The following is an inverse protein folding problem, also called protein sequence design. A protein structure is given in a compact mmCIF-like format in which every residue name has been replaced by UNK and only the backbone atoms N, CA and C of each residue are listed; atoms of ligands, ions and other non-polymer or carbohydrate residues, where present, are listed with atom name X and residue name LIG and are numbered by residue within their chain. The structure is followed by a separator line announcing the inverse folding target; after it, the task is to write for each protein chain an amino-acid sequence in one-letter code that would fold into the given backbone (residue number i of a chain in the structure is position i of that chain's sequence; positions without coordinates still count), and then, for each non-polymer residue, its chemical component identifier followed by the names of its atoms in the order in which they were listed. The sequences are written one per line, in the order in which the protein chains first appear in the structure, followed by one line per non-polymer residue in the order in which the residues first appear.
data_IF_354521319649
#
_entry.id   IF_354521319649
#
_cell.length_a   1.000
_cell.length_b   1.000
_cell.length_c   1.000
_cell.angle_alpha   90.00
_cell.angle_beta   90.00
_cell.angle_gamma   90.00
#
_symmetry.space_group_name_H-M   'P 1'
#
loop_
_entity.id
_entity.type
_entity.pdbx_description
1 polymer ?
#
# COMPACT_ATOMS: atom_id res chain seq x y z
N UNK A 1 -34.58 -1.77 36.20
CA UNK A 1 -34.54 -2.16 34.87
C UNK A 1 -33.51 -1.73 34.92
N UNK A 2 -32.59 -2.85 34.96
CA UNK A 2 -30.65 -2.47 34.54
C UNK A 2 -30.82 -2.98 32.89
N UNK A 3 -31.01 -1.69 32.08
CA UNK A 3 -30.69 -1.96 30.50
C UNK A 3 -29.06 -1.30 29.93
N UNK A 4 -28.57 -2.29 29.42
CA UNK A 4 -26.76 -1.72 29.72
C UNK A 4 -26.18 -1.68 28.41
N UNK A 5 -25.52 -0.36 27.76
CA UNK A 5 -25.20 -1.04 26.47
C UNK A 5 -23.49 -1.54 26.57
N UNK A 6 -22.79 -2.78 25.81
CA UNK A 6 -21.43 -2.62 26.15
C UNK A 6 -20.99 -2.36 25.00
N UNK A 7 -20.25 -1.77 24.92
CA UNK A 7 -19.08 -0.50 24.02
C UNK A 7 -18.10 -0.88 23.64
N UNK A 8 -17.25 -0.64 22.55
CA UNK A 8 -15.84 -0.39 22.59
C UNK A 8 -15.45 0.58 22.76
N UNK A 9 -13.86 0.26 24.17
CA UNK A 9 -13.54 1.55 24.34
C UNK A 9 -12.71 2.50 23.61
N UNK A 10 -12.51 1.91 22.93
CA UNK A 10 -11.45 2.55 21.50
C UNK A 10 -12.67 3.76 20.42
N UNK A 11 -13.60 3.19 19.89
CA UNK A 11 -14.11 3.84 19.68
C UNK A 11 -15.55 4.30 20.03
N UNK A 12 -16.11 4.21 20.87
CA UNK A 12 -17.11 3.96 21.76
C UNK A 12 -18.50 3.10 21.22
N UNK A 13 -18.29 2.40 19.56
CA UNK A 13 -18.91 1.66 19.34
C UNK A 13 -20.01 0.47 20.60
N UNK A 14 -20.97 0.75 20.18
CA UNK A 14 -22.05 -0.10 21.22
C UNK A 14 -22.05 -1.49 20.35
N UNK A 15 -21.41 -2.62 20.97
CA UNK A 15 -21.36 -4.32 20.71
C UNK A 15 -22.50 -4.59 20.81
N UNK A 16 -23.11 -4.49 21.68
CA UNK A 16 -24.37 -5.42 22.46
C UNK A 16 -25.00 -4.81 23.53
N UNK A 17 -26.46 -4.40 23.15
CA UNK A 17 -27.41 -4.08 24.05
C UNK A 17 -27.71 -5.41 25.04
N UNK A 18 -27.91 -5.41 26.30
CA UNK A 18 -27.99 -6.52 27.83
C UNK A 18 -28.92 -5.82 28.29
N UNK A 19 -30.31 -6.44 28.38
CA UNK A 19 -31.23 -6.76 29.09
C UNK A 19 -31.04 -7.58 31.05
N UNK A 20 -31.04 -7.30 31.81
CA UNK A 20 -30.72 -8.41 32.86
C UNK A 20 -31.86 -8.79 33.34
N UNK A 21 -33.41 -8.15 33.32
CA UNK A 21 -34.20 -8.81 33.80
C UNK A 21 -34.63 -10.10 32.23
N UNK A 22 -34.45 -9.63 31.69
CA UNK A 22 -35.04 -10.40 30.34
C UNK A 22 -34.39 -11.96 30.56
N UNK A 23 -33.01 -11.79 30.66
CA UNK A 23 -32.13 -13.00 30.24
C UNK A 23 -31.07 -13.12 31.68
N UNK A 24 -30.83 -14.45 32.36
CA UNK A 24 -29.77 -14.22 33.13
C UNK A 24 -28.85 -13.92 32.46
N UNK A 25 -27.71 -13.25 32.56
CA UNK A 25 -26.73 -12.43 31.58
C UNK A 25 -25.08 -12.64 32.97
N UNK A 26 -24.37 -12.63 31.34
CA UNK A 26 -23.26 -12.57 31.98
C UNK A 26 -22.62 -11.39 32.10
N UNK A 27 -21.99 -10.42 32.53
CA UNK A 27 -21.46 -9.19 32.34
C UNK A 27 -20.15 -9.23 31.79
N UNK A 28 -19.82 -8.18 30.92
CA UNK A 28 -18.73 -8.01 30.92
C UNK A 28 -18.12 -6.68 31.83
N UNK A 29 -16.74 -6.30 31.74
CA UNK A 29 -16.16 -5.83 32.97
C UNK A 29 -17.12 -4.32 32.93
N UNK A 30 -17.55 -4.19 33.93
CA UNK A 30 -18.00 -2.70 34.32
C UNK A 30 -17.68 -1.14 33.36
N UNK A 31 -17.03 -1.08 33.20
CA UNK A 31 -15.69 -0.36 33.01
C UNK A 31 -16.34 0.20 31.21
N UNK A 32 -17.03 -1.34 30.76
CA UNK A 32 -17.00 -1.38 29.55
C UNK A 32 -18.68 -1.38 29.31
N UNK A 33 -19.37 -0.97 30.57
CA UNK A 33 -21.12 -0.65 30.54
C UNK A 33 -21.38 0.57 30.50
N UNK A 34 -22.42 0.68 29.67
CA UNK A 34 -23.25 1.88 30.07
C UNK A 34 -24.51 1.61 30.24
N UNK A 35 -24.95 2.50 32.06
CA UNK A 35 -26.50 2.21 31.93
C UNK A 35 -27.48 3.09 31.45
N UNK A 36 -28.62 2.26 30.94
CA UNK A 36 -28.86 3.12 29.47
C UNK A 36 -30.63 3.41 30.58
N UNK A 37 -30.81 4.34 30.18
CA UNK A 37 -32.51 4.99 29.97
C UNK A 37 -32.72 4.38 29.27
N UNK A 38 -34.64 4.35 28.87
CA UNK A 38 -35.06 4.38 28.11
C UNK A 38 -35.15 4.33 27.15
N UNK A 39 -35.21 5.74 27.13
CA UNK A 39 -35.13 6.59 25.62
C UNK A 39 -33.81 6.53 24.90
N UNK A 40 -32.71 5.94 25.85
CA UNK A 40 -31.33 5.35 25.46
C UNK A 40 -31.50 3.68 24.81
N UNK A 41 -32.27 2.90 25.50
CA UNK A 41 -32.41 2.01 24.38
C UNK A 41 -33.48 1.99 23.75
N UNK A 42 -34.25 2.46 23.35
CA UNK A 42 -35.11 2.61 22.15
C UNK A 42 -34.70 3.15 21.48
N UNK A 43 -33.18 3.74 21.52
CA UNK A 43 -32.15 4.03 19.95
C UNK A 43 -31.62 2.82 19.56
N UNK A 44 -31.82 1.63 20.02
CA UNK A 44 -31.14 0.23 19.44
C UNK A 44 -31.76 0.04 18.05
N UNK A 45 -32.77 0.47 17.78
CA UNK A 45 -33.99 0.46 16.65
C UNK A 45 -33.43 1.74 15.64
N UNK A 46 -32.46 2.49 15.97
CA UNK A 46 -32.22 4.35 14.91
C UNK A 46 -30.57 3.20 14.10
N UNK A 47 -30.28 2.27 14.25
CA UNK A 47 -29.17 1.48 13.71
C UNK A 47 -27.74 1.59 14.88
N UNK A 48 -26.69 1.71 14.03
CA UNK A 48 -25.46 1.25 14.87
C UNK A 48 -24.99 2.45 16.40
N UNK A 49 -25.33 2.41 17.18
CA UNK A 49 -25.09 3.47 18.27
C UNK A 49 -23.58 3.43 19.09
N UNK A 50 -23.08 4.84 19.66
CA UNK A 50 -22.26 4.59 20.14
C UNK A 50 -22.25 5.39 21.54
N UNK A 51 -21.90 4.94 22.39
CA UNK A 51 -21.08 5.74 23.82
C UNK A 51 -20.39 6.30 24.19
N UNK A 52 -20.60 7.84 23.98
CA UNK A 52 -19.31 8.92 24.14
C UNK A 52 -19.93 10.00 25.45
N UNK A 53 -19.08 10.28 25.95
CA UNK A 53 -19.35 11.51 26.85
C UNK A 53 -20.66 11.27 27.93
N UNK A 54 -20.47 10.18 27.88
CA UNK A 54 -21.59 9.59 29.22
C UNK A 54 -22.95 9.20 28.78
N UNK A 55 -23.09 9.17 27.15
CA UNK A 55 -24.39 9.72 26.52
C UNK A 55 -24.60 8.49 25.48
N UNK A 56 -25.73 7.89 24.88
CA UNK A 56 -25.58 7.24 23.95
C UNK A 56 -26.40 7.81 22.87
N UNK A 57 -25.37 7.67 21.71
CA UNK A 57 -25.94 8.21 20.49
C UNK A 57 -25.25 7.81 19.29
N UNK A 58 -25.47 7.99 17.99
CA UNK A 58 -25.64 7.49 16.73
C UNK A 58 -23.75 7.32 16.61
N UNK A 59 -23.66 6.23 16.08
CA UNK A 59 -22.45 5.79 15.85
C UNK A 59 -21.63 6.63 14.92
N UNK A 60 -20.68 7.47 14.86
CA UNK A 60 -19.64 8.09 14.15
C UNK A 60 -18.36 7.10 13.71
N UNK A 61 -18.08 6.58 12.85
CA UNK A 61 -16.81 5.90 12.79
C UNK A 61 -15.56 7.39 12.62
N UNK A 62 -14.77 6.29 13.62
CA UNK A 62 -13.13 7.39 13.74
C UNK A 62 -12.69 7.47 12.94
N UNK A 63 -12.74 8.96 11.98
CA UNK A 63 -11.72 9.16 10.71
C UNK A 63 -10.27 9.12 11.06
N UNK A 64 -9.25 8.23 10.21
CA UNK A 64 -8.28 8.33 10.07
C UNK A 64 -7.39 10.08 9.99
N UNK A 65 -6.33 9.80 11.09
CA UNK A 65 -5.81 11.36 11.57
C UNK A 65 -5.13 11.49 10.02
N UNK A 66 -4.80 12.64 9.91
CA UNK A 66 -3.69 13.23 8.31
C UNK A 66 -2.75 12.41 8.24
N UNK A 67 -1.88 12.13 9.58
CA UNK A 67 -0.55 11.32 9.66
C UNK A 67 -1.10 10.03 9.20
N UNK A 68 -2.43 9.38 9.79
CA UNK A 68 -2.33 7.84 9.33
C UNK A 68 -3.11 7.83 8.03
N UNK A 69 -3.43 9.17 7.06
CA UNK A 69 -3.31 9.43 5.57
C UNK A 69 -2.47 9.29 5.23
N UNK A 70 -1.47 10.03 5.41
CA UNK A 70 -0.47 9.87 5.00
C UNK A 70 0.46 8.64 4.71
N UNK A 71 0.60 8.17 6.02
CA UNK A 71 1.55 7.01 5.98
C UNK A 71 0.64 6.08 4.89
N UNK A 72 -0.34 5.66 5.02
CA UNK A 72 -1.85 4.87 3.98
C UNK A 72 -1.53 5.30 2.68
N UNK A 73 -1.04 6.35 2.27
CA UNK A 73 -0.59 6.97 1.11
C UNK A 73 0.76 6.61 0.07
N UNK A 74 1.46 6.41 1.32
CA UNK A 74 3.13 6.40 0.77
C UNK A 74 2.85 4.73 0.96
N UNK A 75 2.42 4.27 1.58
CA UNK A 75 2.44 2.50 1.33
C UNK A 75 1.31 2.20 0.23
N UNK A 76 0.37 2.61 -0.47
CA UNK A 76 0.10 2.43 -1.82
C UNK A 76 0.98 2.80 -2.81
N UNK A 77 1.66 3.46 -2.56
CA UNK A 77 1.89 4.62 -3.80
C UNK A 77 3.28 3.57 -4.21
N UNK A 78 3.80 3.20 -2.58
CA UNK A 78 4.64 2.05 -2.98
C UNK A 78 4.55 0.89 -3.35
N UNK A 79 3.58 0.22 -2.62
CA UNK A 79 2.80 -1.04 -3.30
C UNK A 79 2.52 -1.10 -4.82
N UNK A 80 1.95 0.33 -5.81
CA UNK A 80 1.68 0.40 -7.27
C UNK A 80 3.11 0.53 -8.11
N UNK A 81 4.09 1.05 -6.72
CA UNK A 81 6.14 1.13 -7.76
C UNK A 81 6.37 -0.88 -8.12
N UNK A 82 6.06 -0.94 -7.06
CA UNK A 82 6.15 -2.73 -6.67
C UNK A 82 5.84 -3.23 -7.77
N UNK A 83 4.27 -3.22 -8.04
CA UNK A 83 3.44 -3.85 -8.91
C UNK A 83 3.98 -3.83 -10.44
N UNK A 84 4.00 -2.47 -10.48
CA UNK A 84 4.52 -1.63 -11.84
C UNK A 84 6.09 -2.10 -12.45
N UNK A 85 6.67 -2.25 -11.53
CA UNK A 85 7.92 -2.67 -11.51
C UNK A 85 8.54 -4.41 -11.83
N UNK A 86 7.35 -5.34 -11.00
CA UNK A 86 6.87 -5.89 -11.10
C UNK A 86 6.38 -6.63 -12.77
N UNK A 87 5.76 -6.04 -12.72
CA UNK A 87 4.96 -5.99 -14.55
C UNK A 87 5.57 -5.76 -15.59
N UNK A 88 6.57 -4.89 -15.23
CA UNK A 88 7.94 -4.97 -16.32
C UNK A 88 8.91 -5.60 -16.38
N UNK A 89 9.23 -6.19 -15.35
CA UNK A 89 10.44 -7.53 -15.16
C UNK A 89 9.99 -8.29 -15.93
N UNK A 90 7.99 -9.03 -15.80
CA UNK A 90 7.78 -9.72 -16.40
C UNK A 90 7.42 -9.37 -17.84
N UNK A 91 7.63 -8.92 -18.55
CA UNK A 91 8.12 -8.67 -20.05
C UNK A 91 9.33 -9.63 -20.14
N UNK A 92 9.89 -9.95 -19.69
CA UNK A 92 11.63 -10.34 -19.49
C UNK A 92 11.61 -12.18 -19.35
N UNK A 93 11.55 -13.44 -19.48
CA UNK A 93 11.22 -14.26 -19.27
C UNK A 93 12.29 -14.41 -17.68
N UNK A 94 11.49 -15.31 -16.94
CA UNK A 94 12.28 -15.13 -15.50
C UNK A 94 13.53 -15.79 -15.14
N UNK A 95 13.62 -16.54 -16.25
CA UNK A 95 14.72 -17.61 -15.91
C UNK A 95 16.28 -17.18 -16.23
N UNK A 96 16.48 -15.35 -16.21
CA UNK A 96 17.80 -14.86 -16.45
C UNK A 96 18.12 -13.67 -15.76
N UNK A 97 16.52 -13.18 -14.75
CA UNK A 97 17.17 -12.16 -14.17
C UNK A 97 18.55 -12.04 -13.34
N UNK A 98 18.66 -12.83 -12.37
CA UNK A 98 20.24 -12.69 -11.41
C UNK A 98 21.62 -12.80 -12.64
N UNK A 99 21.75 -13.28 -13.51
CA UNK A 99 22.75 -13.09 -14.94
C UNK A 99 22.28 -11.30 -15.35
N UNK A 100 21.47 -11.06 -15.33
CA UNK A 100 21.27 -9.67 -15.84
C UNK A 100 22.48 -8.44 -16.03
N UNK A 101 22.21 -8.76 -14.63
CA UNK A 101 23.78 -7.53 -14.05
C UNK A 101 24.94 -8.15 -14.56
N UNK A 102 25.67 -9.22 -14.87
CA UNK A 102 26.98 -9.74 -15.34
C UNK A 102 26.36 -10.00 -16.91
N UNK A 103 24.93 -9.95 -17.66
CA UNK A 103 25.33 -9.94 -18.77
C UNK A 103 25.15 -8.27 -19.39
N UNK A 104 25.12 -7.62 -18.76
CA UNK A 104 25.08 -6.22 -19.19
C UNK A 104 26.57 -5.81 -18.71
N UNK A 105 27.10 -6.23 -17.82
CA UNK A 105 28.51 -5.75 -17.47
C UNK A 105 29.36 -6.40 -18.68
N UNK A 106 29.40 -7.21 -19.11
CA UNK A 106 30.20 -8.30 -20.06
C UNK A 106 29.78 -7.42 -21.60
N UNK A 107 28.53 -6.96 -21.34
CA UNK A 107 27.99 -6.05 -22.87
C UNK A 107 28.62 -5.08 -22.90
N UNK A 108 28.50 -4.30 -21.87
CA UNK A 108 29.43 -2.83 -21.84
C UNK A 108 30.63 -3.18 -22.00
N UNK A 109 31.48 -3.98 -21.38
CA UNK A 109 32.65 -4.07 -21.34
C UNK A 109 33.38 -5.07 -22.85
N UNK A 110 33.06 -5.42 -23.53
CA UNK A 110 33.01 -5.44 -24.76
C UNK A 110 33.02 -4.61 -25.64
N UNK A 111 32.13 -3.83 -25.61
CA UNK A 111 31.91 -3.09 -26.56
C UNK A 111 33.20 -1.58 -25.82
N UNK A 112 33.40 -1.46 -25.19
CA UNK A 112 34.32 -0.59 -24.77
C UNK A 112 35.79 -1.09 -25.43
N UNK A 113 36.01 -2.57 -24.63
CA UNK A 113 37.38 -2.91 -25.03
C UNK A 113 37.09 -4.26 -25.87
N UNK A 114 37.43 -4.16 -27.13
CA UNK A 114 36.90 -5.73 -27.92
C UNK A 114 37.64 -7.15 -27.25
N UNK A 115 38.99 -6.75 -26.61
CA UNK A 115 39.52 -7.77 -25.50
C UNK A 115 39.17 -8.44 -24.13
N UNK A 116 37.75 -7.66 -23.51
CA UNK A 116 37.14 -8.21 -22.17
C UNK A 116 36.59 -9.42 -22.22
N UNK A 117 36.68 -9.93 -21.38
CA UNK A 117 36.39 -11.26 -20.87
C UNK A 117 34.98 -11.48 -20.73
N UNK A 118 34.22 -11.98 -21.08
CA UNK A 118 33.01 -12.27 -21.61
C UNK A 118 32.72 -13.81 -21.68
N UNK A 119 32.74 -14.55 -20.12
CA UNK A 119 32.33 -16.15 -20.47
C UNK A 119 31.46 -16.50 -20.19
N UNK A 120 30.05 -15.26 -19.36
CA UNK A 120 28.90 -15.57 -20.10
C UNK A 120 28.03 -15.38 -20.93
N UNK A 121 28.89 -14.46 -21.62
CA UNK A 121 28.04 -13.97 -23.29
C UNK A 121 28.71 -14.97 -24.20
N UNK A 122 29.82 -15.69 -23.60
CA UNK A 122 30.73 -16.22 -24.82
C UNK A 122 29.59 -17.93 -25.02
N UNK A 123 28.96 -18.09 -23.33
CA UNK A 123 29.25 -19.46 -23.12
C UNK A 123 27.16 -19.50 -23.71
N UNK A 124 26.44 -18.48 -23.84
CA UNK A 124 24.98 -17.80 -24.20
C UNK A 124 25.20 -18.18 -25.90
N UNK A 125 25.91 -17.10 -26.15
CA UNK A 125 25.89 -17.25 -27.68
C UNK A 125 26.63 -18.14 -28.64
N UNK A 126 27.46 -18.95 -27.93
CA UNK A 126 27.56 -20.47 -28.27
C UNK A 126 26.53 -21.19 -28.45
N UNK A 127 25.72 -21.23 -27.10
CA UNK A 127 24.69 -22.16 -27.40
C UNK A 127 23.85 -21.78 -28.18
N UNK A 128 23.38 -20.85 -28.72
CA UNK A 128 22.71 -20.04 -29.32
C UNK A 128 22.94 -19.72 -31.18
N UNK A 129 23.92 -20.14 -31.20
CA UNK A 129 24.60 -20.08 -32.68
C UNK A 129 24.57 -18.11 -33.34
N UNK A 130 25.21 -17.37 -31.80
CA UNK A 130 24.99 -16.11 -32.44
C UNK A 130 26.77 -15.88 -32.26
N UNK A 131 26.89 -14.17 -32.89
CA UNK A 131 28.79 -13.47 -31.67
C UNK A 131 28.15 -13.47 -30.56
N UNK A 132 29.23 -13.20 -29.80
CA UNK A 132 29.61 -12.34 -29.05
C UNK A 132 28.80 -10.92 -29.25
N UNK A 133 29.56 -10.36 -30.40
CA UNK A 133 29.00 -9.31 -30.42
C UNK A 133 27.47 -8.90 -30.70
N UNK A 134 27.01 -9.67 -31.49
CA UNK A 134 25.71 -9.74 -32.15
C UNK A 134 24.94 -9.84 -30.27
N UNK A 135 25.26 -10.85 -29.35
CA UNK A 135 24.31 -11.02 -28.40
C UNK A 135 24.49 -9.82 -27.45
N UNK A 136 25.84 -8.89 -27.34
CA UNK A 136 26.17 -7.87 -26.28
C UNK A 136 24.91 -6.66 -26.82
N UNK A 137 24.96 -6.48 -28.28
CA UNK A 137 24.45 -5.34 -29.01
C UNK A 137 22.64 -5.85 -28.17
N UNK A 138 21.97 -6.45 -28.54
CA UNK A 138 20.91 -7.02 -27.89
C UNK A 138 20.75 -7.17 -26.33
N UNK A 139 21.97 -7.21 -25.32
CA UNK A 139 21.81 -7.77 -24.16
C UNK A 139 21.84 -5.43 -23.69
N UNK A 140 22.23 -5.46 -24.62
CA UNK A 140 22.58 -3.52 -24.48
C UNK A 140 21.20 -2.91 -24.59
N UNK A 141 20.57 -3.38 -26.13
CA UNK A 141 19.59 -2.64 -26.18
C UNK A 141 18.30 -2.75 -25.04
N UNK A 142 17.91 -3.81 -24.48
CA UNK A 142 17.17 -4.47 -23.38
C UNK A 142 17.66 -3.76 -21.96
N UNK A 143 18.43 -3.75 -21.72
CA UNK A 143 18.77 -3.17 -20.62
C UNK A 143 18.83 -1.42 -20.80
N UNK A 144 18.82 -0.82 -21.71
CA UNK A 144 18.89 0.81 -21.64
C UNK A 144 17.15 1.39 -21.72
N UNK A 145 16.85 -0.21 -22.72
CA UNK A 145 14.93 0.10 -22.68
C UNK A 145 14.52 -0.06 -21.13
N UNK A 146 14.93 -1.22 -20.40
CA UNK A 146 14.34 -1.25 -19.06
C UNK A 146 14.63 0.08 -18.21
N UNK A 147 16.23 0.31 -18.31
CA UNK A 147 16.28 1.36 -17.60
C UNK A 147 15.13 2.68 -17.87
N UNK A 148 14.76 2.95 -19.19
CA UNK A 148 14.19 4.27 -19.49
C UNK A 148 12.88 4.05 -18.59
N UNK A 149 12.50 2.89 -18.68
CA UNK A 149 10.69 2.51 -18.47
C UNK A 149 10.53 2.86 -17.25
N UNK A 150 12.12 1.89 -16.13
CA UNK A 150 12.07 1.72 -14.37
C UNK A 150 12.39 3.34 -13.97
N UNK A 151 12.71 4.10 -15.19
CA UNK A 151 13.40 5.37 -14.15
C UNK A 151 12.20 6.11 -14.25
N UNK A 152 11.15 5.55 -15.23
CA UNK A 152 9.94 6.70 -15.39
C UNK A 152 9.11 6.35 -14.61
N UNK A 153 8.76 5.27 -14.11
CA UNK A 153 8.30 4.86 -13.04
C UNK A 153 8.53 4.87 -11.11
N UNK A 154 9.91 4.88 -11.38
CA UNK A 154 10.76 4.88 -9.62
C UNK A 154 10.88 6.99 -9.99
N UNK A 155 10.75 7.40 -11.09
CA UNK A 155 11.06 8.99 -10.84
C UNK A 155 9.47 9.52 -10.35
N UNK A 156 8.33 8.62 -10.91
CA UNK A 156 6.97 9.23 -10.51
C UNK A 156 6.73 8.35 -8.96
N UNK A 157 6.97 7.89 -8.43
CA UNK A 157 6.89 7.44 -7.06
C UNK A 157 8.31 8.33 -6.41
N UNK A 158 8.94 8.94 -6.55
CA UNK A 158 9.31 10.09 -5.68
C UNK A 158 8.92 11.21 -5.71
N UNK A 159 8.66 12.03 -7.13
CA UNK A 159 7.18 13.15 -7.40
C UNK A 159 6.01 13.14 -6.31
N UNK A 160 5.54 12.04 -6.25
CA UNK A 160 4.36 11.58 -5.72
C UNK A 160 4.35 11.81 -4.25
N UNK A 161 5.63 11.28 -4.01
CA UNK A 161 6.07 10.63 -2.07
C UNK A 161 6.61 12.55 -1.69
N UNK A 162 7.12 12.84 -2.66
CA UNK A 162 7.77 14.87 -2.12
C UNK A 162 6.71 15.08 -2.20
N UNK A 163 5.10 15.73 -2.82
CA UNK A 163 4.00 16.08 -2.73
C UNK A 163 3.11 15.35 -1.58
N UNK A 164 3.13 14.02 -0.87
CA UNK A 164 2.43 13.89 -0.08
C UNK A 164 3.32 14.22 1.55
N UNK A 165 4.50 14.62 1.32
CA UNK A 165 5.27 15.09 2.17
C UNK A 165 5.17 16.28 2.57
N UNK A 166 5.25 17.41 1.15
CA UNK A 166 4.47 19.09 1.32
C UNK A 166 3.42 18.99 1.79
N UNK A 167 2.66 18.09 1.89
CA UNK A 167 1.01 18.64 3.00
C UNK A 167 1.18 19.08 3.78
N UNK A 168 0.64 20.18 4.28
CA UNK A 168 0.26 21.04 5.54
C UNK A 168 -0.97 20.22 6.31
N UNK A 169 0.03 19.28 7.28
CA UNK A 169 -1.10 18.55 8.28
C UNK A 169 -2.31 19.13 8.82
N UNK A 170 -1.75 20.47 9.23
CA UNK A 170 -2.70 21.11 10.30
C UNK A 170 -3.55 21.99 9.53
N UNK A 171 -3.45 21.36 7.88
CA UNK A 171 -4.83 22.31 6.99
C UNK A 171 -5.98 21.72 7.06
N UNK A 172 -7.07 22.44 7.27
CA UNK A 172 -8.32 21.47 7.41
C UNK A 172 -8.92 20.82 5.84
N UNK A 173 -8.49 20.86 4.89
CA UNK A 173 -8.15 20.37 3.56
C UNK A 173 -6.94 19.49 3.53
N UNK A 174 -6.48 19.19 4.31
CA UNK A 174 -5.04 17.99 4.61
C UNK A 174 -5.82 16.80 4.06
N UNK A 175 -6.52 15.96 4.65
CA UNK A 175 -7.05 14.78 4.52
C UNK A 175 -7.86 15.09 2.55
N UNK A 176 -8.18 15.40 2.03
CA UNK A 176 -8.89 15.93 0.76
C UNK A 176 -7.77 15.99 0.01
N UNK A 177 -6.35 16.63 0.08
CA UNK A 177 -5.22 16.53 -0.36
C UNK A 177 -4.16 15.16 -0.27
N UNK A 178 -4.45 14.49 0.98
CA UNK A 178 -3.85 13.64 0.95
C UNK A 178 -4.53 12.64 0.20
N UNK A 179 -5.77 12.56 0.31
CA UNK A 179 -6.46 11.44 -0.72
C UNK A 179 -6.23 11.82 -2.28
N UNK A 180 -6.07 13.16 -2.77
CA UNK A 180 -6.16 12.81 -4.45
C UNK A 180 -4.82 12.66 -4.49
N UNK A 181 -3.45 12.37 -4.32
CA UNK A 181 -2.69 12.05 -4.22
C UNK A 181 -2.22 10.92 -4.12
N UNK A 182 -2.51 9.96 -5.80
CA UNK A 182 -2.33 8.51 -5.82
C UNK A 182 -2.09 7.99 -6.64
N UNK A 183 -1.16 6.88 -6.50
CA UNK A 183 -0.27 5.99 -7.72
C UNK A 183 -1.57 5.69 -8.71
N UNK A 184 -1.37 6.17 -9.83
CA UNK A 184 -2.32 6.26 -11.08
C UNK A 184 -1.35 5.37 -12.33
N UNK A 185 -1.98 3.85 -12.10
CA UNK A 185 -1.28 3.21 -13.15
C UNK A 185 -1.71 3.22 -14.47
N UNK A 186 -0.68 4.05 -15.52
CA UNK A 186 -1.46 4.78 -16.97
C UNK A 186 -2.56 3.75 -17.54
N UNK A 187 -3.04 4.56 -18.23
CA UNK A 187 -3.62 3.71 -19.34
C UNK A 187 -3.25 3.13 -20.59
N UNK A 188 -2.77 1.58 -20.89
CA UNK A 188 -1.90 1.30 -21.43
C UNK A 188 -2.20 1.17 -23.01
#
# INVERSE_FOLDING_TARGET
MSKFAYFNPVDGRVLQWIDTEAHNCNLPDAALLHSCSDAEWTSQAQGEMMVRDGAVQSYVAPQATPEQLRAARHAAIRAGCDQELAALRLAYPEREVDSWPQQEREARDIAANPAASTPLLSAISQARGLTVTELAGRVRAKADAYAIEAGKIIGRKQALADRLDAVDLASPDAPSRLSAIRWETPSR
#
